data_IF_633925040775
#
_entry.id   IF_633925040775
#
_cell.length_a   1.000
_cell.length_b   1.000
_cell.length_c   1.000
_cell.angle_alpha   90.00
_cell.angle_beta   90.00
_cell.angle_gamma   90.00
#
_symmetry.space_group_name_H-M   'P 1'
#
loop_
_entity.id
_entity.type
_entity.pdbx_description
1 polymer ?
#
# COMPACT_ATOMS: atom_id res chain seq x y z
N UNK A 1 3.45 17.30 27.17
CA UNK A 1 3.34 18.36 26.07
C UNK A 1 4.76 19.09 26.07
N UNK A 2 5.84 18.46 25.38
CA UNK A 2 5.43 18.42 23.68
C UNK A 2 6.39 16.86 22.96
N UNK A 3 5.33 16.36 21.98
CA UNK A 3 6.21 15.30 21.59
C UNK A 3 6.00 15.94 20.01
N UNK A 4 6.31 17.10 19.63
CA UNK A 4 6.61 17.65 18.63
C UNK A 4 7.20 16.99 17.15
N UNK A 5 8.09 15.87 17.16
CA UNK A 5 8.91 14.94 16.13
C UNK A 5 7.38 14.01 15.89
N UNK A 6 6.94 14.31 14.50
CA UNK A 6 6.15 13.35 14.06
C UNK A 6 8.12 12.21 13.41
N UNK A 7 7.38 10.90 13.74
CA UNK A 7 8.41 9.93 13.27
C UNK A 7 8.97 9.86 12.01
N UNK A 8 9.52 10.84 11.69
CA UNK A 8 9.88 10.81 9.93
C UNK A 8 10.33 9.75 9.47
N UNK A 9 10.90 9.31 9.70
CA UNK A 9 11.50 7.70 9.38
C UNK A 9 9.94 6.65 9.20
N UNK A 10 9.13 6.40 10.08
CA UNK A 10 8.03 5.99 9.95
C UNK A 10 7.03 6.45 9.03
N UNK A 11 6.66 8.11 9.29
CA UNK A 11 6.14 8.86 7.91
C UNK A 11 6.80 8.29 6.51
N UNK A 12 8.16 8.65 6.11
CA UNK A 12 8.91 7.42 4.91
C UNK A 12 8.13 6.46 4.45
N UNK A 13 8.49 5.27 5.57
CA UNK A 13 7.95 3.81 5.61
C UNK A 13 6.22 4.44 5.20
N UNK A 14 5.48 4.77 6.02
CA UNK A 14 4.00 4.74 5.82
C UNK A 14 3.87 5.85 4.31
N UNK A 15 4.17 6.20 4.01
CA UNK A 15 4.19 7.17 2.52
C UNK A 15 4.57 5.91 1.34
N UNK A 16 5.68 5.48 1.40
CA UNK A 16 6.14 4.28 0.26
C UNK A 16 4.66 2.78 0.38
N UNK A 17 4.71 2.75 2.07
CA UNK A 17 3.81 0.90 1.86
C UNK A 17 2.32 1.96 1.57
N UNK A 18 2.17 2.90 1.89
CA UNK A 18 0.58 3.57 1.27
C UNK A 18 0.46 3.81 0.06
N UNK A 19 1.81 4.29 -0.86
CA UNK A 19 1.67 4.50 -2.38
C UNK A 19 1.50 3.15 -3.10
N UNK A 20 2.15 2.08 -2.41
CA UNK A 20 1.89 0.30 -3.30
C UNK A 20 0.84 0.11 -3.18
N UNK A 21 -0.34 0.79 -1.46
CA UNK A 21 -1.52 0.20 -1.82
C UNK A 21 -2.49 1.01 -2.20
N UNK A 22 -1.91 2.20 -2.44
CA UNK A 22 -3.01 2.86 -3.68
C UNK A 22 -2.64 2.40 -4.94
N UNK A 23 -1.64 2.29 -5.60
CA UNK A 23 -1.35 2.01 -6.92
C UNK A 23 -1.96 0.00 -7.41
N UNK A 24 -1.81 -0.66 -6.02
CA UNK A 24 -2.38 -1.96 -6.14
C UNK A 24 -3.91 -1.80 -5.88
N UNK A 25 -4.50 -1.01 -5.15
CA UNK A 25 -5.95 -0.95 -5.37
C UNK A 25 -6.49 -0.18 -7.07
N UNK A 26 -5.47 0.82 -7.69
CA UNK A 26 -6.32 1.33 -9.34
C UNK A 26 -5.94 0.26 -9.76
N UNK A 27 -4.97 -0.83 -9.46
CA UNK A 27 -5.06 -1.91 -10.92
C UNK A 27 -5.80 -2.99 -9.97
N UNK A 28 -5.85 -3.25 -9.31
CA UNK A 28 -7.26 -4.33 -9.27
C UNK A 28 -8.73 -3.87 -9.57
N UNK A 29 -8.88 -2.18 -9.28
CA UNK A 29 -10.35 -1.59 -9.90
C UNK A 29 -10.22 -2.08 -11.45
N UNK A 30 -9.35 -1.75 -11.88
CA UNK A 30 -9.22 -2.01 -13.48
C UNK A 30 -9.25 -3.38 -14.19
N UNK A 31 -8.84 -4.15 -13.36
CA UNK A 31 -8.55 -5.98 -13.46
C UNK A 31 -10.12 -6.66 -13.09
N UNK A 32 -10.64 -6.07 -12.47
CA UNK A 32 -11.98 -6.94 -11.67
C UNK A 32 -13.11 -7.15 -13.19
N UNK A 33 -12.99 -8.48 -13.46
CA UNK A 33 -13.83 -8.92 -14.77
C UNK A 33 -15.09 -8.72 -14.49
N UNK A 34 -15.84 -7.82 -14.92
CA UNK A 34 -17.20 -7.34 -14.68
C UNK A 34 -17.86 -8.29 -15.75
N UNK A 35 -17.93 -9.59 -16.48
CA UNK A 35 -18.25 -10.89 -16.86
C UNK A 35 -16.93 -11.76 -17.13
N UNK A 36 -17.03 -13.12 -16.74
CA UNK A 36 -16.39 -14.05 -16.81
C UNK A 36 -14.77 -14.56 -17.28
N UNK A 37 -14.04 -13.82 -16.19
CA UNK A 37 -12.49 -13.76 -16.82
C UNK A 37 -11.73 -14.46 -15.24
N UNK A 38 -10.10 -14.12 -15.80
CA UNK A 38 -9.68 -15.36 -14.88
C UNK A 38 -9.27 -14.75 -13.57
N UNK A 39 -10.19 -15.37 -12.70
CA UNK A 39 -10.64 -15.00 -11.43
C UNK A 39 -9.70 -14.73 -10.20
N UNK A 40 -9.10 -16.23 -10.69
CA UNK A 40 -8.11 -16.97 -9.45
C UNK A 40 -7.04 -16.07 -8.93
N UNK A 41 -6.45 -15.15 -9.60
CA UNK A 41 -4.91 -14.58 -9.88
C UNK A 41 -5.18 -13.47 -9.59
N UNK A 42 -6.58 -12.86 -9.56
CA UNK A 42 -6.82 -11.66 -9.09
C UNK A 42 -7.38 -11.38 -7.73
N UNK A 43 -8.35 -12.53 -7.23
CA UNK A 43 -8.31 -12.88 -5.84
C UNK A 43 -7.46 -12.93 -5.04
N UNK A 44 -6.64 -13.74 -5.66
CA UNK A 44 -4.69 -14.20 -4.44
C UNK A 44 -4.47 -12.90 -4.26
N UNK A 45 -4.27 -11.75 -5.40
CA UNK A 45 -3.71 -10.49 -5.41
C UNK A 45 -4.16 -9.38 -4.78
N UNK A 46 -5.90 -9.44 -4.49
CA UNK A 46 -6.78 -8.86 -3.79
C UNK A 46 -6.55 -9.66 -2.10
N UNK A 47 -6.30 -10.49 -1.99
CA UNK A 47 -6.13 -10.77 -0.56
C UNK A 47 -4.77 -9.89 -0.11
N UNK A 48 -3.71 -10.64 -0.73
CA UNK A 48 -2.38 -9.97 -0.50
C UNK A 48 -2.24 -7.94 -0.49
N UNK A 49 -3.00 -7.75 -1.16
CA UNK A 49 -3.49 -6.38 -1.13
C UNK A 49 -3.98 -5.84 -0.07
N UNK A 50 -5.32 -6.66 0.57
CA UNK A 50 -6.07 -6.33 1.69
C UNK A 50 -4.46 -7.01 3.16
N UNK A 51 -3.94 -7.72 3.27
CA UNK A 51 -2.81 -8.15 3.69
C UNK A 51 -2.23 -7.10 3.87
N UNK A 52 -1.95 -6.09 3.24
CA UNK A 52 -0.74 -5.06 3.13
C UNK A 52 -1.59 -3.79 3.58
N UNK A 53 -2.55 -3.86 3.47
CA UNK A 53 -3.36 -2.45 3.33
C UNK A 53 -3.59 -2.79 5.06
N UNK A 54 -3.93 -3.71 5.55
CA UNK A 54 -4.51 -3.88 7.25
C UNK A 54 -2.82 -3.82 8.16
N UNK A 55 -1.91 -4.17 7.14
CA UNK A 55 -0.49 -4.24 8.28
C UNK A 55 -0.11 -2.20 8.11
N UNK A 56 -0.01 -2.02 7.01
CA UNK A 56 0.19 -0.78 6.53
C UNK A 56 -0.63 0.48 7.91
N UNK A 57 -1.83 -0.02 7.91
CA UNK A 57 -2.68 0.63 9.35
C UNK A 57 -2.40 0.65 10.34
N UNK A 58 -2.03 -0.89 10.39
CA UNK A 58 -1.64 -0.65 11.95
C UNK A 58 -0.05 -0.44 12.40
N UNK A 59 0.78 -0.70 11.27
CA UNK A 59 1.70 0.31 11.63
C UNK A 59 1.77 1.71 11.71
N UNK A 60 1.12 2.32 11.06
CA UNK A 60 0.50 4.00 10.72
C UNK A 60 0.15 4.00 12.25
N UNK A 61 -1.03 3.40 12.85
CA UNK A 61 -1.78 3.64 13.91
C UNK A 61 -0.56 3.70 15.39
N UNK A 62 0.34 2.97 15.31
CA UNK A 62 1.47 3.05 16.54
C UNK A 62 2.71 3.52 15.97
N UNK A 63 2.84 4.09 15.04
CA UNK A 63 3.89 4.88 14.61
C UNK A 63 3.79 6.54 14.37
N UNK A 64 2.25 7.10 14.09
CA UNK A 64 1.96 8.16 13.97
C UNK A 64 0.62 8.41 14.59
N UNK A 65 1.24 9.76 14.33
CA UNK A 65 -1.11 10.58 14.43
C UNK A 65 -1.22 10.44 13.56
N UNK A 66 -2.69 10.35 14.30
CA UNK A 66 -3.99 10.07 13.73
C UNK A 66 -4.29 11.23 12.49
N UNK A 67 -3.99 12.29 12.84
CA UNK A 67 -4.01 13.17 11.66
C UNK A 67 -3.45 13.38 10.48
N UNK A 68 -1.76 13.46 11.07
CA UNK A 68 -1.14 12.67 10.10
C UNK A 68 -1.13 11.62 9.04
N UNK A 69 -1.76 10.60 9.22
CA UNK A 69 -2.58 9.56 8.67
C UNK A 69 -3.50 9.97 7.69
N UNK A 70 -4.12 11.00 8.30
CA UNK A 70 -5.51 11.28 7.40
C UNK A 70 -4.61 11.97 6.58
N UNK A 71 -4.30 13.32 6.82
CA UNK A 71 -3.45 14.60 5.65
C UNK A 71 -2.73 13.44 4.50
N UNK A 72 -1.72 12.69 4.94
CA UNK A 72 -0.63 12.00 4.11
C UNK A 72 -0.83 11.09 3.16
N UNK A 73 -1.94 10.26 4.05
CA UNK A 73 -2.97 8.94 3.32
C UNK A 73 -3.63 10.17 2.55
N UNK A 74 -4.67 10.72 2.76
CA UNK A 74 -5.54 11.25 1.49
C UNK A 74 -4.91 11.83 0.24
N UNK A 75 -3.69 12.61 0.85
CA UNK A 75 -2.82 13.47 -0.16
C UNK A 75 -2.02 12.64 -1.44
N UNK A 76 -1.65 11.25 -0.90
CA UNK A 76 -1.21 10.37 -1.62
C UNK A 76 -2.23 9.63 -2.61
N UNK A 77 -3.52 9.51 -1.20
CA UNK A 77 -4.29 8.78 -2.22
C UNK A 77 -5.17 9.47 -3.45
N UNK A 78 -4.89 10.50 -3.40
CA UNK A 78 -5.75 11.90 -4.32
C UNK A 78 -4.96 12.04 -5.66
N UNK A 79 -3.19 12.06 -5.07
CA UNK A 79 -2.50 12.31 -6.33
C UNK A 79 -1.67 11.47 -7.10
N UNK A 80 -1.50 10.41 -6.20
CA UNK A 80 -1.22 9.27 -7.40
C UNK A 80 -2.35 8.40 -8.51
N UNK A 81 -3.88 8.64 -8.50
CA UNK A 81 -4.35 8.04 -10.09
C UNK A 81 -3.87 9.07 -10.94
N UNK A 82 -3.24 10.01 -10.93
CA UNK A 82 -2.86 10.81 -11.84
C UNK A 82 -1.13 10.41 -12.70
N UNK A 83 -0.29 10.33 -11.09
CA UNK A 83 0.72 9.43 -11.06
C UNK A 83 0.57 7.98 -12.30
N UNK A 84 -0.42 6.94 -11.67
CA UNK A 84 -0.60 6.02 -12.47
C UNK A 84 -1.19 5.82 -13.48
N UNK A 85 -1.85 7.03 -14.14
CA UNK A 85 -2.12 7.49 -15.25
C UNK A 85 -1.10 7.67 -16.79
N UNK A 86 0.14 8.28 -15.61
CA UNK A 86 1.11 8.40 -16.52
C UNK A 86 2.12 7.54 -16.78
N UNK A 87 1.87 6.31 -16.39
CA UNK A 87 2.66 4.85 -16.82
C UNK A 87 2.11 4.13 -17.80
N UNK A 88 2.91 3.50 -18.46
CA UNK A 88 2.82 2.85 -19.94
C UNK A 88 1.85 2.11 -19.24
N UNK A 89 0.83 1.53 -20.79
CA UNK A 89 -0.36 0.95 -20.83
C UNK A 89 0.08 -0.87 -20.24
N UNK A 90 1.18 -1.52 -21.25
CA UNK A 90 1.84 -2.34 -20.91
C UNK A 90 2.19 -3.02 -18.93
N UNK A 91 2.41 -1.37 -18.52
CA UNK A 91 2.05 -1.73 -17.02
C UNK A 91 0.99 -2.16 -15.76
N UNK A 92 0.06 -1.11 -16.76
CA UNK A 92 -1.57 -0.86 -15.98
C UNK A 92 -2.34 -1.69 -15.90
N UNK A 93 -2.54 -2.44 -17.55
CA UNK A 93 -3.37 -3.02 -17.80
C UNK A 93 -2.72 -4.26 -18.35
N UNK A 94 -1.77 -4.54 -18.29
CA UNK A 94 -0.95 -6.08 -18.92
C UNK A 94 -1.12 -7.11 -17.93
N UNK A 95 -1.23 -8.66 -18.15
CA UNK A 95 -0.55 -8.98 -17.32
C UNK A 95 0.58 -9.18 -16.03
N UNK A 96 1.36 -8.56 -17.40
CA UNK A 96 2.63 -8.12 -16.49
C UNK A 96 3.08 -7.39 -15.13
N UNK A 97 2.11 -6.59 -15.67
CA UNK A 97 1.84 -5.25 -14.78
C UNK A 97 1.09 -5.92 -13.44
N UNK A 98 0.33 -6.96 -13.23
CA UNK A 98 -0.11 -7.71 -12.23
C UNK A 98 0.96 -8.17 -11.48
N UNK A 99 1.83 -9.21 -12.53
CA UNK A 99 3.31 -9.78 -11.72
C UNK A 99 3.59 -8.88 -10.63
N UNK A 100 3.95 -8.18 -11.47
CA UNK A 100 4.86 -6.60 -11.00
C UNK A 100 4.89 -6.17 -9.41
N UNK A 101 2.92 -5.56 -9.99
CA UNK A 101 2.51 -5.38 -8.79
C UNK A 101 2.08 -5.87 -7.52
N UNK A 102 2.27 -7.50 -7.63
CA UNK A 102 1.89 -8.52 -7.04
C UNK A 102 3.49 -8.44 -6.18
N UNK A 103 4.85 -8.73 -6.41
CA UNK A 103 6.04 -8.81 -6.52
C UNK A 103 6.19 -7.39 -5.77
N UNK A 104 5.97 -6.40 -5.95
CA UNK A 104 5.65 -4.84 -5.03
C UNK A 104 5.16 -5.43 -3.93
N UNK A 105 3.93 -5.82 -4.33
CA UNK A 105 3.24 -6.33 -2.62
C UNK A 105 4.34 -7.11 -1.78
N UNK A 106 4.49 -7.99 -2.09
CA UNK A 106 5.04 -9.05 -1.96
C UNK A 106 6.54 -8.37 -1.01
N UNK A 107 7.17 -7.66 -1.16
CA UNK A 107 8.50 -6.98 -1.25
C UNK A 107 7.80 -5.92 -0.02
N UNK A 108 7.14 -5.43 -0.05
CA UNK A 108 6.47 -4.08 0.46
C UNK A 108 5.79 -5.18 1.94
N UNK A 109 5.26 -5.97 1.62
CA UNK A 109 4.65 -6.78 3.23
C UNK A 109 6.47 -7.17 3.77
N UNK A 110 7.25 -7.86 3.13
CA UNK A 110 8.13 -7.91 3.62
C UNK A 110 9.04 -6.66 4.78
N UNK A 111 9.44 -5.75 3.64
CA UNK A 111 9.97 -4.85 4.02
C UNK A 111 8.55 -4.18 5.72
N UNK A 112 7.41 -4.34 5.63
CA UNK A 112 6.32 -3.71 6.35
C UNK A 112 6.99 -4.81 7.51
N UNK A 113 7.03 -6.15 7.57
CA UNK A 113 7.53 -7.00 8.90
C UNK A 113 8.78 -6.65 9.16
N UNK A 114 9.79 -6.15 8.34
CA UNK A 114 10.78 -6.10 9.09
C UNK A 114 11.07 -4.35 9.24
N UNK A 115 10.05 -3.53 9.26
CA UNK A 115 10.01 -2.56 9.62
C UNK A 115 9.59 -2.02 11.41
N UNK A 116 8.00 -3.18 11.30
CA UNK A 116 7.16 -3.00 11.99
C UNK A 116 7.89 -4.19 13.54
N UNK A 117 8.25 -5.21 12.74
CA UNK A 117 8.61 -6.23 14.01
C UNK A 117 9.22 -5.38 15.16
N UNK A 118 10.24 -4.35 15.38
CA UNK A 118 10.64 -3.30 16.48
C UNK A 118 9.48 -2.74 16.99
N UNK A 119 8.48 -2.05 16.31
CA UNK A 119 7.59 -1.10 16.73
C UNK A 119 6.56 -2.26 17.12
N UNK A 120 6.01 -3.28 17.73
CA UNK A 120 5.28 -4.32 18.06
C UNK A 120 5.99 -4.61 19.72
N UNK A 121 6.89 -4.86 19.11
CA UNK A 121 7.80 -5.62 20.30
C UNK A 121 7.91 -4.58 21.74
N UNK A 122 7.04 -3.46 21.60
CA UNK A 122 6.97 -2.43 22.50
C UNK A 122 5.90 -2.39 23.54
N UNK A 123 5.03 -2.98 22.99
CA UNK A 123 3.62 -3.33 23.67
C UNK A 123 3.35 -4.82 24.33
N UNK A 124 4.77 -5.55 24.67
CA UNK A 124 4.54 -6.78 24.93
C UNK A 124 5.44 -6.61 26.47
#
# INVERSE_FOLDING_TARGET
MPQLEPNLAGLAWFGLLWSVCCIGFLQLAGMYPLRGGTVLPVTMTTILWVMLLAGTLAFALVELRWTTIIVVGGVLFLFLPELFQALPEWWRDGRAGLRLSCCAMVAALALLIGVAAPSFHIWT
#
